data_IF_785853757386
#
_entry.id   IF_785853757386
#
_cell.length_a   1.000
_cell.length_b   1.000
_cell.length_c   1.000
_cell.angle_alpha   90.00
_cell.angle_beta   90.00
_cell.angle_gamma   90.00
#
_symmetry.space_group_name_H-M   'P 1'
#
loop_
_entity.id
_entity.type
_entity.pdbx_description
1 polymer ?
#
# COMPACT_ATOMS: atom_id res chain seq x y z
N UNK A 1 7.07 -13.26 21.41
CA UNK A 1 7.27 -12.35 21.33
C UNK A 1 6.60 -11.32 20.36
N UNK A 2 5.44 -11.07 19.91
CA UNK A 2 4.57 -10.71 19.08
C UNK A 2 5.10 -8.61 19.38
N UNK A 3 6.03 -8.11 18.71
CA UNK A 3 6.31 -6.48 18.82
C UNK A 3 5.28 -6.21 18.02
N UNK A 4 4.55 -5.34 18.46
CA UNK A 4 3.12 -4.52 18.42
C UNK A 4 4.50 -3.42 17.93
N UNK A 5 4.79 -3.66 16.77
CA UNK A 5 5.47 -2.20 15.69
C UNK A 5 4.27 -1.24 15.40
N UNK A 6 4.45 -0.10 15.99
CA UNK A 6 3.09 0.80 15.68
C UNK A 6 3.32 1.28 14.36
N UNK A 7 2.26 0.64 13.32
CA UNK A 7 2.78 1.35 12.04
C UNK A 7 2.64 2.58 11.90
N UNK A 8 3.23 3.75 11.18
CA UNK A 8 3.14 4.96 10.96
C UNK A 8 1.73 5.34 10.58
N UNK A 9 1.28 6.10 10.96
CA UNK A 9 -0.23 6.55 11.12
C UNK A 9 -0.45 7.24 9.32
N UNK A 10 0.44 7.31 8.84
CA UNK A 10 0.81 7.95 7.05
C UNK A 10 1.05 6.53 6.26
N UNK A 11 1.42 5.33 6.56
CA UNK A 11 1.93 4.28 5.61
C UNK A 11 1.16 4.13 5.08
N UNK A 12 -0.31 3.52 5.46
CA UNK A 12 -1.23 3.18 4.56
C UNK A 12 -1.39 4.49 3.51
N UNK A 13 -1.71 5.80 3.84
CA UNK A 13 -2.29 6.79 2.63
C UNK A 13 -1.16 6.81 1.64
N UNK A 14 -0.19 6.69 2.14
CA UNK A 14 1.33 7.26 1.58
C UNK A 14 1.28 6.21 0.44
N UNK A 15 1.04 4.30 0.89
CA UNK A 15 1.32 3.35 -0.29
C UNK A 15 0.04 3.22 -1.14
N UNK A 16 -1.43 3.44 -0.83
CA UNK A 16 -2.46 3.61 -1.61
C UNK A 16 -2.23 4.97 -2.46
N UNK A 17 -2.05 6.30 -2.24
CA UNK A 17 -1.92 7.50 -2.58
C UNK A 17 -0.46 7.21 -3.94
N UNK A 18 0.09 6.41 -3.95
CA UNK A 18 1.46 5.86 -4.76
C UNK A 18 0.99 5.01 -6.01
N UNK A 19 0.55 3.75 -5.29
CA UNK A 19 -0.74 3.25 -6.29
C UNK A 19 -1.37 4.03 -7.14
N UNK A 20 -2.51 4.89 -6.65
CA UNK A 20 -3.08 5.29 -7.66
C UNK A 20 -2.68 6.39 -8.66
N UNK A 21 -1.43 7.54 -8.19
CA UNK A 21 -0.93 7.80 -9.02
C UNK A 21 -0.18 7.12 -9.96
N UNK A 22 0.57 6.06 -9.99
CA UNK A 22 1.04 5.57 -10.94
C UNK A 22 -0.29 4.63 -11.98
N UNK A 23 -1.14 4.36 -11.38
CA UNK A 23 -2.13 3.94 -12.23
C UNK A 23 -3.03 4.99 -12.95
N UNK A 24 -3.01 6.27 -12.61
CA UNK A 24 -3.25 7.37 -13.25
C UNK A 24 -2.33 7.77 -14.12
N UNK A 25 -0.89 7.57 -14.00
CA UNK A 25 -0.45 7.69 -15.19
C UNK A 25 -0.35 6.80 -16.38
N UNK A 26 -0.79 5.60 -16.07
CA UNK A 26 -0.78 4.41 -17.23
C UNK A 26 0.23 3.56 -16.92
N UNK A 27 0.23 3.29 -15.70
CA UNK A 27 1.06 1.86 -15.18
C UNK A 27 0.56 0.91 -15.06
N UNK A 28 1.70 -0.13 -14.97
CA UNK A 28 0.62 -1.52 -15.39
C UNK A 28 0.40 -1.46 -13.65
N UNK A 29 -0.72 -2.71 -13.13
CA UNK A 29 -0.89 -2.86 -11.73
C UNK A 29 0.25 -3.30 -11.16
N UNK A 30 1.10 -4.41 -11.66
CA UNK A 30 1.99 -4.69 -11.09
C UNK A 30 3.14 -3.84 -10.51
N UNK A 31 3.31 -2.88 -11.44
CA UNK A 31 4.32 -1.99 -11.50
C UNK A 31 3.57 -1.15 -10.26
N UNK A 32 2.90 -0.49 -10.67
CA UNK A 32 1.97 0.32 -8.96
C UNK A 32 1.64 -0.58 -8.18
N UNK A 33 1.76 -1.56 -8.00
CA UNK A 33 1.69 -2.50 -6.75
C UNK A 33 2.73 -2.72 -6.09
N UNK A 34 3.78 -3.18 -6.42
CA UNK A 34 5.13 -3.27 -5.99
C UNK A 34 5.56 -1.72 -5.55
N UNK A 35 5.44 -1.18 -6.25
CA UNK A 35 5.81 0.73 -5.66
C UNK A 35 5.22 1.14 -4.37
N UNK A 36 3.58 0.85 -4.20
CA UNK A 36 2.85 0.63 -2.65
C UNK A 36 3.85 -0.21 -1.79
N UNK A 37 4.03 -1.15 -2.57
CA UNK A 37 4.73 -2.20 -1.25
C UNK A 37 6.14 -1.71 -0.90
N UNK A 38 7.03 -1.31 -1.74
CA UNK A 38 8.55 -0.52 -1.55
C UNK A 38 8.08 0.92 -0.94
N UNK A 39 7.14 1.70 -1.03
CA UNK A 39 6.93 2.85 -0.08
C UNK A 39 6.73 2.44 1.29
N UNK A 40 5.87 1.38 1.78
CA UNK A 40 5.52 0.61 2.96
C UNK A 40 6.68 0.54 3.72
N UNK A 41 7.46 -0.57 2.93
CA UNK A 41 8.57 -0.82 3.62
C UNK A 41 10.32 -0.14 3.45
N UNK A 42 9.96 1.04 3.07
CA UNK A 42 10.58 2.50 3.47
C UNK A 42 9.94 3.20 4.49
N UNK A 43 9.07 3.17 5.23
CA UNK A 43 8.28 3.53 6.36
C UNK A 43 8.56 2.78 7.10
N UNK A 44 8.36 1.43 7.06
CA UNK A 44 8.01 0.30 7.95
C UNK A 44 9.27 -0.76 7.75
N UNK A 45 10.59 -0.18 7.75
CA UNK A 45 11.55 -1.93 7.36
C UNK A 45 11.80 -2.67 7.86
N UNK A 46 11.07 -2.74 9.63
CA UNK A 46 10.51 -4.13 10.29
C UNK A 46 9.54 -4.82 9.51
N UNK A 47 8.58 -4.41 8.79
CA UNK A 47 7.47 -5.09 7.92
C UNK A 47 7.92 -6.19 7.01
N UNK A 48 7.79 -7.91 7.04
CA UNK A 48 8.50 -8.52 6.74
C UNK A 48 7.89 -8.20 5.19
N UNK A 49 8.75 -8.37 4.00
CA UNK A 49 8.16 -8.44 2.34
C UNK A 49 6.66 -9.28 2.39
N UNK A 50 6.90 -10.31 2.46
CA UNK A 50 4.97 -11.13 2.35
C UNK A 50 4.58 -10.27 2.94
N UNK A 51 4.31 -9.64 4.70
CA UNK A 51 3.29 -9.09 5.04
C UNK A 51 3.06 -7.73 4.18
N UNK A 52 4.13 -6.72 3.75
CA UNK A 52 4.11 -5.96 2.94
C UNK A 52 2.94 -5.94 2.10
N UNK A 53 3.20 -7.06 0.88
CA UNK A 53 2.27 -7.05 0.11
C UNK A 53 0.81 -7.68 0.57
N UNK A 54 0.49 -8.10 2.19
CA UNK A 54 -0.56 -8.56 1.99
C UNK A 54 -1.60 -7.13 2.75
N UNK A 55 -0.85 -6.58 3.40
CA UNK A 55 -1.59 -5.06 3.59
C UNK A 55 -1.76 -4.15 2.86
N UNK A 56 -0.66 -3.97 1.43
CA UNK A 56 -1.15 -2.71 0.95
C UNK A 56 -2.07 -4.02 -0.20
N UNK A 57 -2.21 -4.94 -0.41
CA UNK A 57 -3.43 -6.00 -1.52
C UNK A 57 -4.46 -5.22 -0.48
N UNK A 58 -4.90 -5.63 0.62
CA UNK A 58 -5.66 -5.19 1.57
C UNK A 58 -5.83 -3.39 1.34
N UNK A 59 -5.34 -2.86 1.36
CA UNK A 59 -5.53 -1.00 1.27
C UNK A 59 -6.21 -0.81 0.43
N UNK A 60 -5.72 -1.40 -1.18
CA UNK A 60 -6.14 -0.93 -2.17
C UNK A 60 -7.39 -1.82 -2.50
N UNK A 61 -7.76 -2.96 -1.84
CA UNK A 61 -9.28 -3.63 -1.96
C UNK A 61 -10.53 -2.39 -1.26
N UNK A 62 -9.61 -1.97 -0.19
CA UNK A 62 -10.97 -0.81 0.26
C UNK A 62 -10.91 0.27 -0.22
N UNK A 63 -9.29 0.70 -1.13
CA UNK A 63 -9.70 2.00 -1.96
C UNK A 63 -10.66 1.94 -3.33
N UNK A 64 -10.54 1.11 -3.76
CA UNK A 64 -11.62 0.88 -5.19
C UNK A 64 -12.96 0.89 -4.43
N UNK A 65 -13.68 0.72 -3.42
CA UNK A 65 -14.98 -0.14 -3.83
C UNK A 65 -15.32 1.37 -3.22
N UNK A 66 -14.49 2.49 -2.49
CA UNK A 66 -15.10 3.65 -1.98
C UNK A 66 -15.90 4.28 -3.48
N UNK A 67 -15.19 4.87 -4.56
CA UNK A 67 -15.62 5.42 -6.15
C UNK A 67 -16.68 4.20 -6.91
N UNK A 68 -17.44 3.63 -6.64
CA UNK A 68 -18.46 2.54 -7.37
C UNK A 68 -19.74 3.33 -6.99
N UNK A 69 -20.15 3.93 -6.10
CA UNK A 69 -21.50 4.30 -5.79
C UNK A 69 -21.47 6.02 -5.84
N UNK A 70 -21.30 6.96 -6.79
CA UNK A 70 -21.61 7.87 -7.04
C UNK A 70 -22.84 8.29 -8.81
#
# INVERSE_FOLDING_TARGET
MQREFPMPVDARDASVRAYAELRRRGRPDPAAFEAAVSVLRCRCPEVAPREARFLVADWIGDGETAESDA
#
